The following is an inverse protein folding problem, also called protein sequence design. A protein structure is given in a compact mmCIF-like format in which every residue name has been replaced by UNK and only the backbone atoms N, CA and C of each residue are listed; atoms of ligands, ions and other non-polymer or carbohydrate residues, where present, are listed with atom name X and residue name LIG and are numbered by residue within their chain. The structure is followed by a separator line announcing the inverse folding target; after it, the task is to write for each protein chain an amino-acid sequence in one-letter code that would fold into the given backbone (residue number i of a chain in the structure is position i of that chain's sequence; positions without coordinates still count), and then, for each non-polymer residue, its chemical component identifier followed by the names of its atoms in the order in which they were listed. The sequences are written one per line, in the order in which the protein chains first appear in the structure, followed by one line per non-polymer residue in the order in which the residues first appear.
data_IF_597702837368
#
_entry.id   IF_597702837368
#
_cell.length_a   1.000
_cell.length_b   1.000
_cell.length_c   1.000
_cell.angle_alpha   90.00
_cell.angle_beta   90.00
_cell.angle_gamma   90.00
#
_symmetry.space_group_name_H-M   'P 1'
#
loop_
_entity.id
_entity.type
_entity.pdbx_description
1 polymer ?
#
# COMPACT_ATOMS: atom_id res chain seq x y z
N UNK A 1 60.11 -9.75 31.41
CA UNK A 1 59.01 -9.80 31.36
C UNK A 1 57.83 -9.05 30.68
N UNK A 2 58.14 -7.92 30.47
CA UNK A 2 56.97 -6.94 30.62
C UNK A 2 56.49 -6.05 29.05
N UNK A 3 58.34 -6.26 28.42
CA UNK A 3 57.58 -6.09 27.14
C UNK A 3 57.44 -6.80 26.50
N UNK A 4 57.12 -7.81 26.05
CA UNK A 4 56.64 -8.80 25.07
C UNK A 4 55.06 -8.66 25.24
N UNK A 5 54.39 -8.64 26.38
CA UNK A 5 52.92 -8.06 26.05
C UNK A 5 52.28 -6.78 25.36
N UNK A 6 53.25 -5.88 25.59
CA UNK A 6 52.78 -4.36 24.56
C UNK A 6 53.09 -4.55 23.48
N UNK A 7 53.99 -5.23 22.99
CA UNK A 7 54.21 -5.77 21.58
C UNK A 7 53.03 -6.83 20.92
N UNK A 8 52.52 -7.85 22.03
CA UNK A 8 51.56 -8.52 21.27
C UNK A 8 50.16 -7.52 20.91
N UNK A 9 50.09 -6.70 22.09
CA UNK A 9 48.29 -5.24 22.18
C UNK A 9 48.40 -4.52 20.76
N UNK A 10 49.93 -4.27 20.45
CA UNK A 10 50.61 -3.12 19.42
C UNK A 10 50.08 -3.72 17.80
N UNK A 11 50.38 -5.25 17.88
CA UNK A 11 49.97 -5.77 16.44
C UNK A 11 48.81 -6.18 15.90
N UNK A 12 47.84 -6.77 17.65
CA UNK A 12 46.48 -7.06 17.31
C UNK A 12 46.01 -5.66 17.19
N UNK A 13 46.47 -4.50 17.57
CA UNK A 13 45.45 -3.24 17.38
C UNK A 13 45.87 -3.39 15.63
N UNK A 14 46.92 -2.92 15.59
CA UNK A 14 47.27 -2.54 13.76
C UNK A 14 47.07 -3.33 13.13
N UNK A 15 46.52 -4.96 13.35
CA UNK A 15 45.84 -6.00 12.40
C UNK A 15 43.97 -5.72 12.56
N UNK A 16 43.13 -5.21 13.86
CA UNK A 16 42.40 -4.76 13.56
C UNK A 16 41.72 -3.48 12.90
N UNK A 17 42.70 -2.47 12.95
CA UNK A 17 42.46 -1.31 12.21
C UNK A 17 42.51 -1.67 10.34
N UNK A 18 43.60 -2.43 10.08
CA UNK A 18 43.85 -2.54 8.45
C UNK A 18 42.65 -3.65 8.20
N UNK A 19 41.83 -4.29 8.78
CA UNK A 19 40.71 -5.21 8.40
C UNK A 19 39.41 -4.31 8.17
N UNK A 20 39.62 -3.24 9.66
CA UNK A 20 38.26 -2.09 9.36
C UNK A 20 39.03 -1.02 8.12
N UNK A 21 39.41 -0.94 7.58
CA UNK A 21 40.04 -0.32 6.56
C UNK A 21 40.07 -1.07 5.20
N UNK A 22 39.76 -2.39 5.43
CA UNK A 22 39.97 -3.40 4.32
C UNK A 22 38.11 -3.12 3.69
N UNK A 23 37.56 -3.76 4.98
CA UNK A 23 35.84 -3.80 4.25
C UNK A 23 35.12 -1.98 4.18
N UNK A 24 35.94 -1.01 4.29
CA UNK A 24 35.18 0.33 4.19
C UNK A 24 35.76 1.09 2.79
N UNK A 25 35.86 0.48 1.80
CA UNK A 25 36.00 1.27 0.58
C UNK A 25 34.51 1.00 -0.48
N UNK A 26 33.82 1.68 -0.70
CA UNK A 26 32.92 2.17 -1.60
C UNK A 26 33.37 1.22 -3.23
N UNK A 27 32.52 0.40 -3.41
CA UNK A 27 32.43 0.00 -5.08
C UNK A 27 31.73 1.16 -5.45
N UNK A 28 31.94 2.18 -5.83
CA UNK A 28 31.14 2.96 -6.67
C UNK A 28 31.82 2.49 -8.06
N UNK A 29 31.34 1.52 -8.80
CA UNK A 29 31.32 1.28 -10.61
C UNK A 29 30.90 2.14 -11.10
N UNK A 30 31.36 2.91 -12.01
CA UNK A 30 30.96 3.82 -12.62
C UNK A 30 30.73 3.41 -14.35
N UNK A 31 29.87 2.80 -14.77
CA UNK A 31 29.45 2.39 -16.04
C UNK A 31 29.03 3.39 -17.16
N UNK A 32 29.64 3.76 -18.02
CA UNK A 32 29.63 4.31 -19.20
C UNK A 32 28.41 3.92 -20.39
N UNK A 33 27.30 4.46 -20.83
CA UNK A 33 26.26 3.75 -21.55
C UNK A 33 27.22 3.04 -22.69
N UNK A 34 26.47 1.96 -22.30
CA UNK A 34 26.16 1.01 -24.00
C UNK A 34 24.49 0.45 -24.14
N UNK A 35 23.42 0.60 -24.73
CA UNK A 35 22.40 0.68 -24.88
C UNK A 35 21.89 -0.71 -24.65
N UNK A 36 21.50 -1.20 -23.97
CA UNK A 36 20.40 -3.22 -24.16
C UNK A 36 18.93 -2.73 -23.01
N UNK A 37 18.16 -3.02 -23.59
CA UNK A 37 17.06 -3.62 -23.00
C UNK A 37 17.30 -4.43 -21.93
N UNK A 38 16.04 -4.34 -20.67
CA UNK A 38 15.40 -5.52 -20.23
C UNK A 38 16.11 -5.41 -18.68
N UNK A 39 14.94 -5.06 -17.49
CA UNK A 39 14.69 -5.83 -16.42
C UNK A 39 14.66 -4.98 -15.32
N UNK A 40 13.09 -4.49 -15.13
CA UNK A 40 12.87 -3.33 -13.98
C UNK A 40 13.19 -4.35 -12.56
N UNK A 41 13.92 -3.40 -11.74
CA UNK A 41 13.97 -4.13 -10.13
C UNK A 41 12.61 -3.16 -9.48
N UNK A 42 12.08 -4.16 -8.75
CA UNK A 42 11.07 -3.84 -7.54
C UNK A 42 10.96 -2.14 -6.45
N UNK A 43 12.33 -1.60 -6.37
CA UNK A 43 12.78 -0.49 -5.68
C UNK A 43 12.65 0.78 -5.74
N UNK A 44 11.84 0.88 -7.24
CA UNK A 44 11.65 3.00 -7.16
C UNK A 44 10.64 2.98 -8.24
N UNK A 45 9.83 3.23 -7.60
CA UNK A 45 8.40 3.46 -8.93
C UNK A 45 8.84 5.03 -9.54
N UNK A 46 9.30 4.55 -11.09
CA UNK A 46 9.67 5.89 -11.69
C UNK A 46 8.47 5.90 -12.78
N UNK A 47 7.87 7.08 -12.96
CA UNK A 47 6.55 7.31 -13.76
C UNK A 47 6.84 7.10 -15.29
N UNK A 48 5.86 6.58 -15.88
CA UNK A 48 6.16 5.94 -17.45
C UNK A 48 5.47 7.10 -18.25
N UNK A 49 5.64 7.80 -19.28
CA UNK A 49 5.49 8.80 -20.07
C UNK A 49 4.71 8.23 -21.36
N UNK A 50 2.88 8.51 -20.69
CA UNK A 50 1.97 8.56 -21.93
C UNK A 50 1.56 9.79 -22.88
N UNK A 51 0.41 9.94 -23.52
CA UNK A 51 0.65 10.51 -24.55
C UNK A 51 -0.10 12.14 -24.40
N UNK A 52 0.18 13.00 -25.36
CA UNK A 52 0.73 14.24 -24.80
C UNK A 52 -0.83 15.02 -25.20
N UNK A 53 -1.86 14.96 -25.32
CA UNK A 53 -2.85 15.64 -25.78
C UNK A 53 -4.29 15.54 -24.77
N UNK A 54 -4.18 14.22 -24.39
CA UNK A 54 -4.79 13.72 -22.77
C UNK A 54 -4.20 13.85 -21.57
N UNK A 55 -3.22 13.61 -21.76
CA UNK A 55 -1.98 13.83 -20.31
C UNK A 55 -1.84 15.34 -19.98
N UNK A 56 -2.81 16.95 -20.18
CA UNK A 56 -2.27 18.27 -20.01
C UNK A 56 -3.89 17.75 -19.32
N UNK A 57 -5.01 17.90 -19.56
CA UNK A 57 -6.02 17.87 -18.60
C UNK A 57 -5.59 17.32 -17.22
N UNK A 58 -5.57 16.15 -17.28
CA UNK A 58 -5.46 15.21 -15.76
C UNK A 58 -4.00 15.92 -15.08
N UNK A 59 -2.82 16.08 -16.06
CA UNK A 59 -1.94 16.86 -15.44
C UNK A 59 -1.92 18.09 -14.49
N UNK A 60 -3.01 19.24 -15.88
CA UNK A 60 -3.56 20.36 -15.41
C UNK A 60 -4.21 19.64 -13.83
N UNK A 61 -4.95 19.27 -13.74
CA UNK A 61 -5.86 18.74 -12.33
C UNK A 61 -5.40 18.22 -11.20
N UNK A 62 -4.01 17.34 -11.65
CA UNK A 62 -3.75 16.61 -10.77
C UNK A 62 -2.77 18.27 -10.12
N UNK A 63 -2.20 19.13 -10.27
CA UNK A 63 -1.73 20.31 -10.08
C UNK A 63 -2.37 20.92 -9.17
N UNK A 64 -3.62 21.55 -9.81
CA UNK A 64 -4.52 22.16 -9.09
C UNK A 64 -4.98 21.21 -7.74
N UNK A 65 -5.45 19.98 -7.32
CA UNK A 65 -5.68 19.59 -6.19
C UNK A 65 -4.66 19.64 -5.56
N UNK A 66 -3.14 19.10 -5.84
CA UNK A 66 -1.79 19.19 -5.12
C UNK A 66 -1.39 20.65 -4.34
N UNK A 67 -1.84 21.87 -5.53
CA UNK A 67 -1.94 22.91 -4.77
C UNK A 67 -2.35 23.34 -3.72
N UNK A 68 -4.07 23.10 -4.11
CA UNK A 68 -5.37 23.11 -2.90
C UNK A 68 -5.14 22.26 -1.51
N UNK A 69 -4.63 20.98 -1.30
CA UNK A 69 -4.30 20.29 -0.97
C UNK A 69 -3.06 21.14 0.64
N UNK A 70 -1.52 21.43 -0.50
CA UNK A 70 -0.88 22.09 0.44
C UNK A 70 -1.23 23.32 0.79
N UNK A 71 -2.43 24.01 0.29
CA UNK A 71 -2.07 25.49 0.80
C UNK A 71 -2.36 25.76 1.94
N UNK A 72 -1.50 26.63 2.39
CA UNK A 72 -1.86 27.50 3.91
C UNK A 72 -2.97 28.05 4.12
N UNK A 73 -3.76 28.67 3.16
CA UNK A 73 -4.69 29.76 3.39
C UNK A 73 -6.02 29.24 3.07
N UNK A 74 -6.21 27.89 2.58
CA UNK A 74 -7.24 27.01 2.60
C UNK A 74 -7.28 25.78 3.15
N UNK A 75 -7.11 25.68 4.47
CA UNK A 75 -6.65 24.52 5.70
C UNK A 75 -8.25 24.27 6.12
N UNK A 76 -9.01 25.23 5.98
CA UNK A 76 -10.64 25.06 7.16
C UNK A 76 -11.54 24.09 6.26
N UNK A 77 -11.02 24.55 4.68
CA UNK A 77 -11.93 24.64 3.86
C UNK A 77 -11.59 23.60 2.14
N UNK A 78 -10.33 23.00 2.45
CA UNK A 78 -9.78 22.19 1.47
C UNK A 78 -11.23 21.15 1.47
N UNK A 79 -11.54 20.38 1.90
CA UNK A 79 -12.40 19.11 1.22
C UNK A 79 -13.71 19.96 0.24
N UNK A 80 -13.64 21.34 0.77
CA UNK A 80 -14.84 21.36 -0.32
C UNK A 80 -14.27 22.34 -1.32
N UNK A 81 -13.36 22.74 -1.31
CA UNK A 81 -11.88 23.24 -2.58
C UNK A 81 -12.05 22.00 -3.64
N UNK A 82 -11.68 21.19 -3.23
CA UNK A 82 -11.61 19.98 -3.45
C UNK A 82 -12.26 19.08 -4.09
N UNK A 83 -13.48 18.92 -3.76
CA UNK A 83 -14.83 18.97 -3.58
C UNK A 83 -15.54 19.50 -5.02
N UNK A 84 -15.58 20.96 -5.03
CA UNK A 84 -15.63 21.63 -6.29
C UNK A 84 -14.87 21.85 -7.40
N UNK A 85 -14.03 21.05 -7.24
CA UNK A 85 -12.67 21.04 -8.34
C UNK A 85 -12.91 19.86 -8.99
N UNK A 86 -13.63 18.92 -7.97
CA UNK A 86 -13.78 17.53 -8.68
C UNK A 86 -14.91 17.66 -9.52
N UNK A 87 -16.06 18.42 -8.97
CA UNK A 87 -17.21 18.50 -9.58
C UNK A 87 -16.94 19.02 -10.94
N UNK A 88 -16.21 20.11 -10.93
CA UNK A 88 -16.55 21.08 -12.80
C UNK A 88 -15.80 19.57 -13.59
N UNK A 89 -15.30 18.41 -13.30
CA UNK A 89 -14.36 17.64 -14.02
C UNK A 89 -14.83 16.56 -13.96
N UNK A 90 -16.02 16.27 -13.08
CA UNK A 90 -16.90 15.08 -13.11
C UNK A 90 -15.90 13.97 -12.42
N UNK A 91 -15.17 14.65 -11.72
CA UNK A 91 -14.44 13.54 -10.77
C UNK A 91 -15.31 13.02 -9.53
N UNK A 92 -15.20 11.58 -9.34
CA UNK A 92 -15.74 11.51 -7.76
C UNK A 92 -14.73 11.72 -6.76
N UNK A 93 -15.15 11.97 -5.65
CA UNK A 93 -14.29 12.37 -4.87
C UNK A 93 -14.72 12.30 -3.19
N UNK A 94 -14.09 11.52 -2.88
CA UNK A 94 -13.80 10.88 -1.35
C UNK A 94 -12.88 11.55 -0.52
N UNK A 95 -12.82 11.50 1.08
CA UNK A 95 -11.87 11.62 1.69
C UNK A 95 -12.24 11.31 3.07
N UNK A 96 -10.78 11.01 3.89
CA UNK A 96 -10.78 10.27 5.04
C UNK A 96 -9.59 11.18 5.52
N UNK A 97 -10.15 10.89 6.96
CA UNK A 97 -9.54 11.60 8.26
C UNK A 97 -9.07 10.97 9.29
N UNK A 98 -7.96 10.46 9.75
CA UNK A 98 -7.26 9.56 10.51
C UNK A 98 -7.65 9.78 11.81
N UNK A 99 -7.79 9.33 12.97
CA UNK A 99 -8.48 9.99 13.94
C UNK A 99 -8.06 10.99 14.92
N UNK A 100 -6.63 11.17 14.86
CA UNK A 100 -6.01 11.54 15.50
C UNK A 100 -6.07 13.37 14.81
N UNK A 101 -6.35 13.29 13.40
CA UNK A 101 -6.44 14.38 12.50
C UNK A 101 -5.04 14.51 11.44
N UNK A 102 -4.26 13.82 11.68
CA UNK A 102 -2.65 13.89 11.28
C UNK A 102 -2.56 13.42 9.87
N UNK A 103 -3.25 12.74 10.02
CA UNK A 103 -3.23 12.17 8.27
C UNK A 103 -4.14 11.76 7.78
N UNK A 104 -4.51 12.76 6.31
CA UNK A 104 -5.45 12.76 5.67
C UNK A 104 -5.63 12.31 4.37
N UNK A 105 -6.36 11.48 3.68
CA UNK A 105 -6.39 10.58 2.63
C UNK A 105 -7.74 10.96 1.81
N UNK A 106 -7.24 11.64 0.28
CA UNK A 106 -8.04 12.11 -1.02
C UNK A 106 -8.13 11.28 -2.02
N UNK A 107 -9.68 11.02 -2.33
CA UNK A 107 -9.43 10.20 -3.52
C UNK A 107 -10.04 10.17 -4.56
N UNK A 108 -9.53 11.14 -5.69
CA UNK A 108 -10.43 10.84 -6.75
C UNK A 108 -10.91 10.06 -7.85
N UNK A 109 -11.64 9.94 -8.72
CA UNK A 109 -12.12 8.73 -9.52
C UNK A 109 -13.13 8.99 -10.40
N UNK A 110 -13.02 8.76 -11.99
CA UNK A 110 -13.04 9.27 -12.98
C UNK A 110 -13.18 7.81 -13.64
N UNK A 111 -14.10 7.15 -13.69
CA UNK A 111 -14.22 6.11 -14.66
C UNK A 111 -13.50 4.47 -14.07
N UNK A 112 -12.65 4.06 -14.48
CA UNK A 112 -11.87 2.92 -13.82
C UNK A 112 -10.04 3.39 -13.44
N UNK A 113 -9.73 5.29 -13.60
CA UNK A 113 -8.94 5.91 -12.46
C UNK A 113 -9.00 6.25 -11.50
N UNK A 114 -8.11 6.37 -10.61
CA UNK A 114 -7.83 6.42 -9.47
C UNK A 114 -6.85 7.17 -9.08
N UNK A 115 -7.52 8.72 -8.69
CA UNK A 115 -5.40 9.29 -8.01
C UNK A 115 -5.94 9.35 -6.46
N UNK A 116 -4.84 9.31 -5.76
CA UNK A 116 -4.51 9.02 -4.50
C UNK A 116 -3.51 9.81 -3.59
N UNK A 117 -4.40 10.28 -2.79
CA UNK A 117 -3.54 11.22 -2.00
C UNK A 117 -3.44 10.62 -0.53
N UNK A 118 -2.21 11.30 -0.10
CA UNK A 118 -1.92 10.88 1.45
C UNK A 118 -1.60 12.27 1.89
N UNK A 119 -2.14 12.67 2.91
CA UNK A 119 -1.27 14.60 3.33
C UNK A 119 -1.34 14.06 5.05
N UNK A 120 0.45 14.59 5.19
CA UNK A 120 0.28 14.60 7.24
C UNK A 120 0.48 16.02 7.06
N UNK A 121 -0.14 16.72 8.55
CA UNK A 121 -0.28 17.92 8.98
C UNK A 121 1.22 17.86 9.52
N UNK A 122 1.89 19.14 9.08
CA UNK A 122 3.87 19.38 9.41
C UNK A 122 3.04 20.61 10.43
N UNK A 123 4.35 20.80 11.22
CA UNK A 123 4.20 22.28 12.44
C UNK A 123 4.21 23.12 11.74
N UNK A 124 3.20 24.39 12.05
CA UNK A 124 3.13 25.53 11.00
C UNK A 124 1.82 25.90 10.12
N UNK A 125 1.05 24.72 9.78
CA UNK A 125 -0.24 24.29 9.82
C UNK A 125 -0.20 23.94 8.03
N UNK A 126 0.89 23.66 7.29
CA UNK A 126 0.96 23.09 5.94
C UNK A 126 0.71 21.32 6.03
N UNK A 127 -0.21 21.01 5.55
CA UNK A 127 -0.39 19.28 4.81
C UNK A 127 0.75 19.15 4.03
N UNK A 128 1.44 18.50 4.12
CA UNK A 128 2.39 17.81 2.69
C UNK A 128 1.83 17.03 2.37
N UNK A 129 1.84 16.86 0.94
CA UNK A 129 1.68 15.32 0.47
C UNK A 129 2.55 14.37 0.74
N UNK A 130 2.58 13.50 1.18
CA UNK A 130 3.50 12.30 1.92
C UNK A 130 3.38 11.22 0.55
N UNK A 131 2.40 10.55 0.52
CA UNK A 131 2.41 9.99 -0.86
C UNK A 131 1.14 9.94 -1.69
N UNK A 132 1.31 9.66 -2.83
CA UNK A 132 0.74 10.16 -4.33
C UNK A 132 0.65 8.43 -5.05
N UNK A 133 -0.33 8.00 -5.31
CA UNK A 133 -0.41 6.90 -5.85
C UNK A 133 -1.19 6.46 -7.05
N UNK A 134 -0.94 6.29 -8.32
CA UNK A 134 -2.10 6.48 -9.45
C UNK A 134 -1.96 5.20 -9.88
N UNK A 135 -3.68 4.63 -9.89
CA UNK A 135 -3.83 3.20 -10.11
C UNK A 135 -5.05 3.06 -10.79
N UNK A 136 -4.87 2.18 -11.56
CA UNK A 136 -6.44 1.33 -12.51
C UNK A 136 -6.80 0.51 -11.60
N UNK A 137 -8.04 0.22 -11.27
CA UNK A 137 -8.64 -0.41 -9.91
C UNK A 137 -8.08 -0.68 -8.79
N UNK A 138 -7.23 -0.04 -8.37
CA UNK A 138 -6.69 0.24 -7.18
C UNK A 138 -6.88 1.27 -6.35
N UNK A 139 -7.45 1.40 -5.11
CA UNK A 139 -7.66 2.88 -4.77
C UNK A 139 -7.66 2.56 -3.07
N UNK A 140 -7.63 4.13 -2.81
CA UNK A 140 -7.35 3.94 -1.05
C UNK A 140 -8.70 4.29 -0.74
N UNK A 141 -8.83 3.88 0.82
CA UNK A 141 -10.79 3.88 1.01
C UNK A 141 -10.15 4.35 2.75
N UNK A 142 -9.29 4.09 3.19
CA UNK A 142 -9.17 4.36 4.83
C UNK A 142 -7.65 4.63 5.00
N UNK A 143 -7.71 5.92 5.86
CA UNK A 143 -6.13 5.88 6.91
C UNK A 143 -5.92 5.80 8.64
N UNK A 144 -5.69 5.03 8.83
CA UNK A 144 -5.41 5.27 10.66
C UNK A 144 -4.10 4.91 11.16
N UNK A 145 -4.06 6.30 12.12
CA UNK A 145 -2.47 6.51 12.86
C UNK A 145 -2.73 5.12 13.43
N UNK A 146 -1.43 4.55 13.50
CA UNK A 146 -1.00 3.62 14.14
C UNK A 146 -0.31 4.24 15.61
N UNK A 147 0.83 5.14 15.24
CA UNK A 147 1.93 5.84 16.33
C UNK A 147 2.02 7.45 15.54
N UNK A 148 3.19 7.90 16.16
CA UNK A 148 3.53 9.17 15.55
C UNK A 148 4.47 9.36 14.47
N UNK A 149 4.90 7.78 13.96
CA UNK A 149 5.80 7.74 12.77
C UNK A 149 4.86 6.36 11.88
N UNK A 150 3.80 6.30 12.62
CA UNK A 150 2.99 4.82 11.58
C UNK A 150 1.87 5.20 11.26
N UNK A 151 1.19 5.04 10.04
CA UNK A 151 -0.01 4.49 9.44
C UNK A 151 -0.02 3.47 8.71
N UNK A 152 -1.53 2.68 9.02
CA UNK A 152 -2.04 2.23 8.72
C UNK A 152 -3.17 2.65 7.15
N UNK A 153 -2.74 2.13 5.96
CA UNK A 153 -3.26 2.48 5.11
C UNK A 153 -4.17 1.15 4.88
N UNK A 154 -5.90 1.70 4.34
CA UNK A 154 -6.02 0.75 3.99
C UNK A 154 -6.80 0.82 1.82
N UNK A 155 -6.48 -0.02 1.39
CA UNK A 155 -6.88 0.19 -0.10
C UNK A 155 -8.06 -1.11 -0.67
N UNK A 156 -8.54 -0.75 -1.65
CA UNK A 156 -9.79 -1.71 -2.28
C UNK A 156 -8.76 -1.29 -3.81
N UNK A 157 -9.08 -2.76 -4.28
CA UNK A 157 -9.30 -3.09 -6.01
C UNK A 157 -10.64 -3.87 -6.24
N UNK A 158 -11.14 -3.40 -6.88
CA UNK A 158 -12.36 -4.07 -7.83
C UNK A 158 -11.97 -4.59 -9.21
N UNK A 159 -12.14 -5.47 -9.59
CA UNK A 159 -12.30 -6.02 -10.67
C UNK A 159 -13.14 -6.65 -11.17
N UNK A 160 -13.95 -7.23 -13.08
CA UNK A 160 -14.94 -7.63 -13.02
C UNK A 160 -15.62 -9.06 -12.08
N UNK A 161 -14.43 -10.11 -11.77
CA UNK A 161 -14.72 -11.00 -11.33
C UNK A 161 -14.03 -11.67 -9.53
N UNK A 162 -13.29 -10.51 -9.21
CA UNK A 162 -12.78 -10.61 -7.94
C UNK A 162 -12.56 -9.11 -7.20
N UNK A 163 -12.98 -8.49 -5.92
CA UNK A 163 -12.53 -7.87 -4.97
C UNK A 163 -11.41 -8.01 -4.42
N UNK A 164 -10.79 -7.78 -3.88
CA UNK A 164 -9.41 -7.53 -2.99
C UNK A 164 -9.51 -6.29 -2.47
N UNK A 165 -9.39 -6.73 -0.48
CA UNK A 165 -9.03 -5.29 0.60
C UNK A 165 -7.82 -5.77 0.55
N UNK A 166 -6.87 -4.56 0.61
CA UNK A 166 -5.41 -4.50 1.26
C UNK A 166 -5.20 -3.42 2.25
N UNK A 167 -4.28 -4.48 3.82
CA UNK A 167 -3.91 -3.75 4.45
C UNK A 167 -2.40 -3.25 4.27
N UNK A 168 -1.86 -2.08 4.18
CA UNK A 168 -0.31 -1.51 4.13
C UNK A 168 0.21 -0.29 5.64
N UNK A 169 1.16 -0.95 6.37
CA UNK A 169 1.87 -0.32 7.10
C UNK A 169 2.75 0.77 6.51
N UNK A 170 2.92 1.79 6.77
CA UNK A 170 3.84 3.00 6.43
C UNK A 170 4.52 3.53 7.45
N UNK A 171 5.66 3.53 7.89
CA UNK A 171 6.58 4.54 8.19
C UNK A 171 7.03 5.69 7.41
N UNK A 172 6.91 6.88 8.48
CA UNK A 172 7.38 8.04 7.74
C UNK A 172 8.83 8.49 7.90
N UNK A 173 10.13 8.42 8.03
CA UNK A 173 10.90 9.19 8.57
C UNK A 173 11.32 9.95 7.85
N UNK A 174 11.49 11.21 8.78
CA UNK A 174 11.77 13.13 7.89
C UNK A 174 10.67 12.94 7.32
N UNK A 175 11.20 13.37 5.59
CA UNK A 175 10.20 13.61 4.65
C UNK A 175 10.03 12.11 3.48
N UNK A 176 10.51 10.88 3.98
CA UNK A 176 10.39 9.98 3.32
C UNK A 176 9.40 8.45 3.99
N UNK A 177 8.55 8.38 3.18
CA UNK A 177 7.43 7.30 3.54
C UNK A 177 8.45 5.57 3.38
N UNK A 178 8.21 4.91 4.05
CA UNK A 178 9.00 2.91 3.49
C UNK A 178 7.68 2.35 3.98
N UNK A 179 7.09 1.56 3.23
CA UNK A 179 6.50 0.16 3.23
C UNK A 179 7.14 -0.57 4.55
N UNK A 180 6.02 -1.23 5.55
CA UNK A 180 6.85 -1.81 6.85
C UNK A 180 6.26 -3.42 6.29
N UNK A 181 7.22 -4.30 6.72
CA UNK A 181 7.14 -5.85 7.12
C UNK A 181 6.46 -5.83 8.15
N UNK A 182 4.90 -5.45 8.10
CA UNK A 182 4.18 -5.51 9.70
C UNK A 182 3.46 -7.02 9.44
N UNK A 183 3.11 -7.70 8.39
CA UNK A 183 2.28 -8.78 8.60
C UNK A 183 3.27 -10.32 8.66
N UNK A 184 2.71 -10.99 8.82
CA UNK A 184 3.66 -12.31 8.79
C UNK A 184 4.31 -12.79 7.19
N UNK A 185 3.46 -12.43 6.01
CA UNK A 185 4.07 -12.81 5.10
C UNK A 185 4.78 -11.76 4.07
N UNK A 186 5.02 -10.63 4.78
CA UNK A 186 5.42 -9.40 4.17
C UNK A 186 5.11 -7.78 4.24
N UNK A 187 4.99 -6.93 3.97
CA UNK A 187 4.35 -5.37 3.75
C UNK A 187 3.10 -5.38 3.58
N UNK A 188 2.41 -5.92 3.05
CA UNK A 188 0.81 -5.82 2.81
C UNK A 188 -0.19 -7.12 3.29
N UNK A 189 -1.06 -7.16 4.18
CA UNK A 189 -1.80 -8.46 3.89
C UNK A 189 -2.85 -7.97 2.87
N UNK A 190 -3.24 -8.98 2.58
CA UNK A 190 -4.46 -9.32 1.14
C UNK A 190 -5.17 -9.70 1.73
N UNK A 191 -6.71 -9.55 0.95
CA UNK A 191 -8.09 -10.38 1.63
C UNK A 191 -8.76 -10.56 0.26
N UNK A 192 -8.58 -11.52 -0.26
CA UNK A 192 -9.47 -11.38 -2.02
C UNK A 192 -10.83 -12.23 -1.66
N UNK A 193 -11.96 -11.76 -2.63
CA UNK A 193 -13.25 -12.34 -2.37
C UNK A 193 -13.81 -12.49 -3.85
N UNK A 194 -13.94 -13.71 -4.54
CA UNK A 194 -14.59 -13.51 -5.72
C UNK A 194 -15.84 -13.57 -5.61
N UNK A 195 -16.60 -12.86 -6.93
CA UNK A 195 -17.89 -11.88 -6.79
C UNK A 195 -18.31 -13.09 -7.71
N UNK A 196 -17.95 -13.95 -8.14
CA UNK A 196 -18.59 -14.89 -9.01
C UNK A 196 -17.80 -16.62 -8.79
N UNK A 197 -18.35 -17.39 -8.11
CA UNK A 197 -17.57 -19.21 -8.08
C UNK A 197 -18.54 -19.98 -8.78
N UNK A 198 -17.97 -20.44 -9.71
CA UNK A 198 -18.96 -21.59 -10.21
C UNK A 198 -18.81 -22.78 -9.64
N UNK A 199 -19.69 -22.82 -8.77
CA UNK A 199 -20.18 -23.74 -8.22
C UNK A 199 -20.54 -25.21 -9.08
N UNK A 200 -20.65 -24.73 -9.88
CA UNK A 200 -21.24 -25.93 -10.80
C UNK A 200 -20.47 -26.93 -11.17
N UNK A 201 -21.50 -28.36 -10.61
CA UNK A 201 -20.43 -29.79 -10.69
C UNK A 201 -21.10 -30.77 -11.48
N UNK A 202 -21.05 -31.52 -12.58
CA UNK A 202 -21.60 -32.80 -13.27
C UNK A 202 -22.34 -33.67 -11.98
N UNK A 203 -23.49 -33.91 -12.43
CA UNK A 203 -24.41 -34.68 -11.56
C UNK A 203 -25.13 -35.47 -13.01
N UNK A 204 -25.42 -37.13 -12.74
CA UNK A 204 -25.95 -37.78 -13.47
C UNK A 204 -27.64 -38.05 -12.98
N UNK A 205 -28.21 -37.20 -14.21
CA UNK A 205 -29.62 -37.32 -14.02
C UNK A 205 -30.18 -37.81 -15.01
N UNK A 206 -31.49 -38.99 -15.14
CA UNK A 206 -32.52 -39.74 -16.01
C UNK A 206 -31.21 -39.92 -17.68
N UNK A 207 -29.96 -40.45 -17.55
CA UNK A 207 -28.89 -41.11 -18.13
C UNK A 207 -28.07 -39.97 -18.93
N UNK A 208 -28.32 -39.22 -18.17
CA UNK A 208 -27.51 -37.78 -19.39
C UNK A 208 -27.14 -37.28 -17.95
N UNK A 209 -25.65 -36.55 -18.49
CA UNK A 209 -25.00 -35.75 -17.59
C UNK A 209 -25.48 -33.94 -17.87
N UNK A 210 -25.65 -33.90 -16.77
CA UNK A 210 -26.30 -32.20 -16.83
C UNK A 210 -25.40 -31.54 -15.57
N UNK A 211 -24.89 -30.45 -15.57
CA UNK A 211 -24.61 -29.48 -14.99
C UNK A 211 -25.71 -28.90 -13.72
N UNK A 212 -24.86 -29.18 -12.44
CA UNK A 212 -25.97 -29.09 -11.58
C UNK A 212 -25.27 -27.54 -10.31
N UNK A 213 -26.13 -27.03 -9.94
CA UNK A 213 -25.12 -25.36 -9.33
C UNK A 213 -24.84 -24.64 -9.78
N UNK A 214 -25.41 -23.37 -9.50
CA UNK A 214 -25.21 -22.30 -10.21
C UNK A 214 -24.06 -20.90 -9.81
N UNK A 215 -23.93 -20.13 -10.14
CA UNK A 215 -23.37 -18.80 -10.00
C UNK A 215 -23.23 -18.17 -8.97
N UNK A 216 -22.42 -18.18 -7.98
CA UNK A 216 -22.52 -17.86 -6.74
C UNK A 216 -22.09 -16.54 -6.23
N UNK A 217 -22.23 -15.50 -5.73
CA UNK A 217 -21.79 -14.36 -5.56
C UNK A 217 -21.88 -14.32 -3.92
N UNK A 218 -20.42 -14.09 -3.35
CA UNK A 218 -19.44 -13.88 -2.43
C UNK A 218 -19.55 -12.30 -1.94
N UNK A 219 -20.46 -11.32 -1.27
CA UNK A 219 -20.47 -10.18 -1.16
C UNK A 219 -18.93 -9.99 -0.70
N UNK A 220 -17.86 -8.76 -1.17
CA UNK A 220 -16.37 -8.60 -1.06
C UNK A 220 -16.87 -7.83 1.29
N UNK A 221 -15.39 -8.74 1.35
CA UNK A 221 -15.59 -8.55 3.11
C UNK A 221 -14.90 -7.60 3.03
N UNK A 222 -15.16 -6.34 4.00
CA UNK A 222 -14.01 -5.13 4.28
C UNK A 222 -12.95 -6.04 4.81
N UNK A 223 -11.80 -5.13 5.20
CA UNK A 223 -10.90 -5.28 6.24
C UNK A 223 -11.21 -4.34 7.06
N UNK A 224 -11.37 -4.36 8.52
CA UNK A 224 -11.98 -3.10 9.38
C UNK A 224 -10.96 -2.78 10.70
N UNK A 225 -10.41 -1.85 11.18
CA UNK A 225 -9.82 -1.58 11.68
C UNK A 225 -10.15 -0.39 12.69
N UNK A 226 -9.52 -1.24 14.38
CA UNK A 226 -10.39 -0.46 15.49
C UNK A 226 -9.39 0.42 16.15
N UNK A 227 -9.26 1.76 15.85
CA UNK A 227 -7.96 2.69 16.30
C UNK A 227 -7.71 2.34 18.04
N UNK A 228 -9.08 2.28 18.73
CA UNK A 228 -8.47 2.08 20.31
C UNK A 228 -7.89 1.26 20.63
N UNK A 229 -8.72 0.11 20.18
CA UNK A 229 -7.45 -1.41 20.51
C UNK A 229 -6.48 -1.99 19.56
N UNK A 230 -6.23 -1.05 18.50
CA UNK A 230 -5.12 -1.15 17.41
C UNK A 230 -5.36 -2.61 16.47
N UNK A 231 -6.77 -2.98 16.33
CA UNK A 231 -6.64 -4.60 16.35
C UNK A 231 -7.56 -4.39 15.06
N UNK A 232 -6.75 -5.32 14.09
CA UNK A 232 -7.51 -5.19 12.68
C UNK A 232 -7.85 -6.79 12.43
N UNK A 233 -9.30 -6.83 11.82
CA UNK A 233 -10.37 -7.96 11.21
C UNK A 233 -10.38 -7.79 10.25
N UNK A 234 -10.57 -9.00 9.37
CA UNK A 234 -10.40 -9.35 8.06
C UNK A 234 -11.72 -10.46 8.26
N UNK A 235 -12.32 -10.52 7.43
CA UNK A 235 -13.14 -11.93 7.23
C UNK A 235 -12.74 -12.29 5.53
N UNK A 236 -13.26 -13.79 5.83
CA UNK A 236 -13.00 -14.54 3.95
C UNK A 236 -13.96 -15.70 4.24
N UNK A 237 -14.63 -16.12 2.83
CA UNK A 237 -15.02 -17.32 3.04
C UNK A 237 -14.40 -18.11 2.47
N UNK A 238 -14.90 -19.60 3.10
CA UNK A 238 -13.58 -20.90 2.78
C UNK A 238 -14.64 -20.90 1.39
N UNK A 239 -13.57 -22.04 0.39
CA UNK A 239 -14.01 -21.95 -0.96
C UNK A 239 -14.74 -23.58 -0.64
N UNK A 240 -14.29 -24.17 0.28
CA UNK A 240 -15.28 -25.51 0.26
C UNK A 240 -16.59 -25.69 0.26
N UNK A 241 -17.30 -24.83 1.48
CA UNK A 241 -18.40 -24.68 2.46
C UNK A 241 -19.02 -23.39 2.43
N UNK A 242 -17.98 -22.50 1.77
CA UNK A 242 -18.89 -20.95 1.98
C UNK A 242 -18.95 -20.18 3.25
N UNK A 243 -18.56 -20.71 3.96
CA UNK A 243 -18.15 -20.51 5.33
C UNK A 243 -17.21 -19.37 5.74
N UNK A 244 -18.15 -18.12 6.16
CA UNK A 244 -17.40 -17.15 6.62
C UNK A 244 -16.37 -17.41 7.95
N UNK A 245 -14.90 -17.12 7.69
CA UNK A 245 -14.12 -16.98 8.52
C UNK A 245 -13.60 -15.68 8.83
N UNK A 246 -13.97 -15.33 10.15
CA UNK A 246 -13.37 -13.88 10.69
C UNK A 246 -11.81 -14.27 11.37
N UNK A 247 -10.99 -13.74 11.16
CA UNK A 247 -9.23 -13.00 11.54
C UNK A 247 -9.47 -11.86 12.25
N UNK A 248 -8.47 -11.82 13.22
CA UNK A 248 -7.75 -10.73 13.45
C UNK A 248 -6.38 -10.55 14.20
N UNK A 249 -5.92 -9.07 13.85
CA UNK A 249 -4.84 -9.39 14.93
C UNK A 249 -4.39 -8.20 15.78
N UNK A 250 -3.75 -7.97 17.02
CA UNK A 250 -3.30 -6.66 17.35
C UNK A 250 -2.27 -6.29 17.12
N UNK A 251 -2.18 -4.60 16.99
CA UNK A 251 -0.65 -4.61 16.43
C UNK A 251 0.14 -4.20 17.78
N UNK A 252 1.09 -4.99 17.60
CA UNK A 252 1.91 -4.99 18.86
C UNK A 252 3.18 -5.26 18.55
N UNK A 253 3.99 -4.62 18.70
CA UNK A 253 5.59 -4.25 18.54
C UNK A 253 5.94 -4.31 17.12
N UNK A 254 5.37 -3.57 16.49
CA UNK A 254 5.21 -2.86 15.22
C UNK A 254 5.26 -3.86 13.75
N UNK A 255 4.31 -4.73 14.81
CA UNK A 255 3.51 -6.01 13.40
C UNK A 255 1.89 -6.68 13.93
N UNK A 256 1.56 -6.77 12.95
CA UNK A 256 0.26 -7.11 13.35
C UNK A 256 0.60 -8.90 12.87
N UNK A 257 0.50 -9.75 13.74
CA UNK A 257 0.37 -11.46 13.82
C UNK A 257 -0.71 -12.14 13.00
N UNK A 258 -0.83 -12.12 11.94
CA UNK A 258 -1.62 -12.54 11.28
C UNK A 258 -1.05 -13.24 9.59
N UNK A 259 -1.99 -13.97 9.18
CA UNK A 259 -1.70 -15.07 8.07
C UNK A 259 -2.76 -14.09 7.08
N UNK A 260 -2.12 -13.89 5.81
CA UNK A 260 -2.92 -13.81 4.44
C UNK A 260 -3.57 -14.74 4.02
N UNK A 261 -4.82 -13.88 3.29
CA UNK A 261 -5.93 -14.76 2.66
C UNK A 261 -5.76 -14.57 1.44
N UNK A 262 -4.74 -15.14 0.47
CA UNK A 262 -5.15 -15.10 -1.11
C UNK A 262 -5.66 -16.22 -1.32
N UNK A 263 -6.85 -16.18 -2.04
CA UNK A 263 -7.71 -17.24 -2.98
C UNK A 263 -6.74 -17.99 -3.93
N UNK A 264 -5.93 -16.76 -4.44
CA UNK A 264 -5.40 -17.30 -5.90
C UNK A 264 -4.18 -18.34 -5.42
N UNK A 265 -3.84 -18.76 -4.22
CA UNK A 265 -2.66 -19.53 -3.67
C UNK A 265 -3.15 -21.33 -3.25
N UNK A 266 -4.27 -21.16 -4.15
CA UNK A 266 -4.70 -22.31 -4.45
C UNK A 266 -5.35 -23.19 -5.89
N UNK A 267 -4.82 -21.68 -6.64
CA UNK A 267 -4.97 -22.54 -8.32
C UNK A 267 -3.93 -23.01 -8.89
N UNK A 268 -2.63 -23.20 -8.11
CA UNK A 268 -1.74 -23.78 -8.46
C UNK A 268 -1.14 -25.57 -7.80
#
# INVERSE_FOLDING_TARGET
MRFYHMQRLLIIFILTFLFFKAFGQKNKTKVLNVTKEQRDSPHCVTTVKGDKTNDSILLHFMHEIEVIMQSKNIANNTSIALKNKSDSLSFQFNSYQSENKKVSLYHFAKEFYHLNYITKKIKGQENKIILKDHKMHRYFTEVHTLNPKEFLLLERQDDMSFSCNYATVYEVKEDTIFKKNTFKQGEELSVCSWTHIDESYPVHENGSVIMKGELKSYRPVKIVYNFKTKVIVYSFYKNNDGTLIKRKSKYENGKFFIEDYDVRSFLD
#
